data_IF_786835649713
#
_entry.id   IF_786835649713
#
_cell.length_a   1.000
_cell.length_b   1.000
_cell.length_c   1.000
_cell.angle_alpha   90.00
_cell.angle_beta   90.00
_cell.angle_gamma   90.00
#
_symmetry.space_group_name_H-M   'P 1'
#
loop_
_entity.id
_entity.type
_entity.pdbx_description
1 polymer ?
#
# COMPACT_ATOMS: atom_id res chain seq x y z
N UNK A 1 -58.38 -45.52 -1.18
CA UNK A 1 -57.41 -45.28 -2.73
C UNK A 1 -57.35 -43.88 -2.11
N UNK A 2 -56.17 -43.38 -2.82
CA UNK A 2 -55.41 -41.68 -2.15
C UNK A 2 -55.11 -41.31 -1.16
N UNK A 3 -54.03 -41.56 -0.79
CA UNK A 3 -53.57 -41.03 0.61
C UNK A 3 -51.44 -40.72 0.43
N UNK A 4 -51.26 -40.72 -0.82
CA UNK A 4 -49.78 -40.75 -1.48
C UNK A 4 -49.28 -39.57 -2.12
N UNK A 5 -50.19 -38.59 -2.62
CA UNK A 5 -49.48 -37.33 -3.27
C UNK A 5 -49.59 -35.96 -2.42
N UNK A 6 -49.73 -36.00 -1.10
CA UNK A 6 -49.61 -34.60 -0.52
C UNK A 6 -47.77 -35.02 0.59
N UNK A 7 -46.95 -35.91 -0.06
CA UNK A 7 -45.73 -35.58 0.66
C UNK A 7 -44.45 -34.94 0.08
N UNK A 8 -44.79 -35.21 -1.18
CA UNK A 8 -43.26 -34.50 -1.98
C UNK A 8 -43.10 -32.71 -2.37
N UNK A 9 -44.24 -32.16 -2.12
CA UNK A 9 -44.34 -30.60 -2.28
C UNK A 9 -43.61 -30.06 -1.27
N UNK A 10 -43.20 -30.54 0.22
CA UNK A 10 -42.41 -29.32 0.98
C UNK A 10 -41.14 -29.42 0.97
N UNK A 11 -40.51 -31.02 0.38
CA UNK A 11 -39.22 -30.83 0.34
C UNK A 11 -38.55 -30.10 -0.43
N UNK A 12 -38.93 -29.89 -1.45
CA UNK A 12 -38.76 -28.77 -3.03
C UNK A 12 -38.57 -27.42 -2.72
N UNK A 13 -39.54 -27.10 -1.58
CA UNK A 13 -39.27 -25.47 -1.66
C UNK A 13 -37.77 -25.04 -0.29
N UNK A 14 -37.51 -26.21 0.12
CA UNK A 14 -36.36 -26.13 1.35
C UNK A 14 -35.28 -25.73 0.83
N UNK A 15 -35.12 -26.74 -0.52
CA UNK A 15 -34.02 -26.71 -1.08
C UNK A 15 -33.40 -25.21 -1.82
N UNK A 16 -34.61 -24.79 -1.86
CA UNK A 16 -34.36 -23.26 -3.33
C UNK A 16 -33.80 -21.77 -1.98
N UNK A 17 -34.68 -22.21 -0.77
CA UNK A 17 -33.81 -21.15 0.24
C UNK A 17 -32.63 -20.85 0.65
N UNK A 18 -31.84 -22.01 0.55
CA UNK A 18 -30.24 -22.34 1.11
C UNK A 18 -29.41 -22.03 0.35
N UNK A 19 -29.61 -21.24 -0.91
CA UNK A 19 -28.94 -21.28 -1.32
C UNK A 19 -28.26 -19.87 -2.34
N UNK A 20 -28.86 -18.89 -1.27
CA UNK A 20 -28.28 -17.45 -1.44
C UNK A 20 -27.14 -17.24 -0.71
N UNK A 21 -26.10 -17.39 -1.14
CA UNK A 21 -24.84 -16.79 -0.48
C UNK A 21 -24.74 -15.87 -0.77
N UNK A 22 -24.79 -14.58 0.26
CA UNK A 22 -24.71 -13.21 -0.42
C UNK A 22 -22.47 -13.70 -0.46
N UNK A 23 -22.55 -13.88 -1.84
CA UNK A 23 -21.09 -13.33 -2.06
C UNK A 23 -20.64 -11.90 -1.61
N UNK A 24 -19.59 -11.92 -0.72
CA UNK A 24 -18.58 -11.05 -0.14
C UNK A 24 -18.46 -10.26 -1.55
N UNK A 25 -19.01 -9.00 -1.47
CA UNK A 25 -18.43 -8.15 -2.34
C UNK A 25 -17.52 -8.20 -2.76
N UNK A 26 -16.80 -7.90 -4.06
CA UNK A 26 -15.22 -7.80 -4.58
C UNK A 26 -14.61 -7.03 -3.58
N UNK A 27 -13.27 -6.50 -3.81
CA UNK A 27 -12.85 -5.33 -3.40
C UNK A 27 -12.88 -4.06 -4.27
N UNK A 28 -13.41 -4.47 -5.92
CA UNK A 28 -13.78 -2.93 -6.48
C UNK A 28 -15.32 -2.62 -6.24
N UNK A 29 -15.89 -3.76 -5.67
CA UNK A 29 -17.75 -3.11 -5.18
C UNK A 29 -17.70 -2.69 -4.34
N UNK A 30 -16.68 -2.62 -2.90
CA UNK A 30 -16.66 -2.25 -1.73
C UNK A 30 -16.06 -0.40 -1.52
N UNK A 31 -14.97 -0.59 -2.93
CA UNK A 31 -14.46 1.06 -3.21
C UNK A 31 -15.50 1.86 -3.64
N UNK A 32 -16.38 0.96 -4.87
CA UNK A 32 -17.51 1.74 -5.15
C UNK A 32 -18.67 2.45 -4.50
N UNK A 33 -19.05 1.90 -3.51
CA UNK A 33 -20.18 1.63 -2.33
C UNK A 33 -19.73 2.41 -1.45
N UNK A 34 -18.74 2.65 -0.62
CA UNK A 34 -17.95 2.86 0.53
C UNK A 34 -17.53 4.22 0.61
N UNK A 35 -16.34 4.19 -0.61
CA UNK A 35 -14.59 5.11 -0.68
C UNK A 35 -15.27 6.05 -1.88
N UNK A 36 -15.61 5.91 -2.81
CA UNK A 36 -16.01 6.89 -4.10
C UNK A 36 -16.92 7.83 -3.31
N UNK A 37 -17.86 7.89 -2.69
CA UNK A 37 -18.98 8.54 -2.47
C UNK A 37 -17.91 9.84 -1.32
N UNK A 38 -17.06 9.26 -0.43
CA UNK A 38 -16.52 10.65 0.34
C UNK A 38 -15.34 11.12 -0.15
N UNK A 39 -14.70 10.32 -1.39
CA UNK A 39 -13.46 11.12 -2.41
C UNK A 39 -14.77 11.98 -2.89
N UNK A 40 -16.09 11.97 -3.58
CA UNK A 40 -16.42 12.96 -4.31
C UNK A 40 -17.11 14.44 -3.49
N UNK A 41 -17.35 14.48 -1.90
CA UNK A 41 -17.71 14.60 -1.04
C UNK A 41 -16.43 15.79 -0.87
N UNK A 42 -15.71 15.08 -0.14
CA UNK A 42 -14.79 16.17 0.60
C UNK A 42 -13.00 16.61 -0.57
N UNK A 43 -13.09 15.79 -1.85
CA UNK A 43 -12.08 15.68 -2.72
C UNK A 43 -12.27 16.55 -3.83
N UNK A 44 -13.55 16.40 -4.22
CA UNK A 44 -13.89 16.68 -5.89
C UNK A 44 -14.00 18.33 -6.16
N UNK A 45 -14.31 19.04 -5.17
CA UNK A 45 -14.44 20.76 -5.40
C UNK A 45 -13.15 21.04 -5.80
N UNK A 46 -11.99 20.41 -5.28
CA UNK A 46 -10.79 20.79 -5.73
C UNK A 46 -9.64 19.91 -6.44
N UNK A 47 -10.04 18.46 -6.60
CA UNK A 47 -9.26 17.94 -7.45
C UNK A 47 -10.28 16.64 -8.39
N UNK A 48 -11.35 16.79 -9.07
CA UNK A 48 -12.13 16.55 -9.53
C UNK A 48 -13.04 17.52 -10.56
N UNK A 49 -13.88 16.85 -11.43
CA UNK A 49 -14.87 17.48 -12.47
C UNK A 49 -14.39 18.54 -13.17
N UNK A 50 -12.79 18.58 -13.48
CA UNK A 50 -12.03 19.48 -14.09
C UNK A 50 -10.98 20.46 -13.08
N UNK A 51 -11.41 20.59 -11.97
CA UNK A 51 -11.02 21.19 -10.89
C UNK A 51 -9.39 20.45 -10.49
N UNK A 52 -8.14 20.81 -10.52
CA UNK A 52 -6.54 20.75 -10.48
C UNK A 52 -5.71 21.39 -9.43
N UNK A 53 -6.36 21.56 -8.46
CA UNK A 53 -5.75 22.55 -6.95
C UNK A 53 -4.21 21.97 -7.21
N UNK A 54 -3.31 22.26 -6.79
CA UNK A 54 -2.10 21.62 -6.28
C UNK A 54 -1.44 20.81 -7.38
N UNK A 55 -2.13 20.80 -8.80
CA UNK A 55 -1.77 19.88 -10.18
C UNK A 55 -2.20 18.64 -9.80
N UNK A 56 -3.09 17.98 -9.12
CA UNK A 56 -4.02 16.65 -9.10
C UNK A 56 -5.21 16.68 -8.99
N UNK A 57 -5.29 15.75 -9.64
CA UNK A 57 -7.01 15.46 -9.95
C UNK A 57 -7.19 14.03 -9.87
N UNK A 58 -8.08 13.88 -8.71
CA UNK A 58 -8.65 12.78 -8.22
C UNK A 58 -9.16 11.88 -8.78
N UNK A 59 -10.36 12.35 -10.08
CA UNK A 59 -10.88 11.26 -10.87
C UNK A 59 -10.28 10.89 -11.60
N UNK A 60 -9.11 11.76 -12.21
CA UNK A 60 -8.28 10.70 -13.69
C UNK A 60 -7.39 9.44 -12.25
N UNK A 61 -7.15 9.68 -11.55
CA UNK A 61 -5.96 8.82 -10.81
C UNK A 61 -7.24 7.40 -10.30
N UNK A 62 -8.59 7.66 -10.25
CA UNK A 62 -9.59 6.93 -10.10
C UNK A 62 -9.70 5.88 -11.15
N UNK A 63 -9.87 7.14 -12.23
CA UNK A 63 -10.57 6.47 -13.94
C UNK A 63 -9.55 5.61 -14.63
N UNK A 64 -8.00 5.58 -13.96
CA UNK A 64 -7.02 4.89 -14.63
C UNK A 64 -6.78 3.40 -13.87
N UNK A 65 -7.45 2.97 -12.84
CA UNK A 65 -8.19 1.74 -12.56
C UNK A 65 -6.95 0.84 -12.37
N UNK A 66 -5.53 0.93 -12.06
CA UNK A 66 -4.48 0.33 -11.79
C UNK A 66 -3.63 0.85 -10.56
N UNK A 67 -4.25 0.75 -9.11
CA UNK A 67 -3.91 1.61 -8.36
C UNK A 67 -2.41 1.35 -8.05
N UNK A 68 -1.74 0.45 -8.25
CA UNK A 68 -0.23 -0.17 -7.71
C UNK A 68 0.53 0.30 -8.83
N UNK A 69 -0.11 1.05 -10.49
CA UNK A 69 0.91 1.39 -11.22
C UNK A 69 0.92 2.85 -10.65
N UNK A 70 0.00 3.23 -9.85
CA UNK A 70 -0.17 4.64 -9.28
C UNK A 70 0.16 5.03 -7.65
N UNK A 71 1.33 3.89 -7.41
CA UNK A 71 1.42 3.97 -5.86
C UNK A 71 1.85 5.35 -5.29
N UNK A 72 2.50 5.85 -6.11
CA UNK A 72 3.32 7.48 -5.19
C UNK A 72 2.55 8.26 -5.73
N UNK A 73 1.22 8.35 -6.23
CA UNK A 73 0.40 8.99 -6.26
C UNK A 73 -0.75 8.84 -4.71
N UNK A 74 -0.81 7.75 -4.63
CA UNK A 74 -1.79 7.09 -3.51
C UNK A 74 -1.22 7.47 -2.59
N UNK A 75 0.17 7.45 -2.16
CA UNK A 75 0.99 7.66 -0.96
C UNK A 75 0.94 9.13 -0.54
N UNK A 76 0.88 9.77 -1.89
CA UNK A 76 0.35 11.40 -1.18
C UNK A 76 -0.83 11.41 -0.64
N UNK A 77 -1.91 11.35 -1.23
CA UNK A 77 -3.06 10.97 -1.01
C UNK A 77 -3.08 10.24 0.50
N UNK A 78 -2.52 9.09 0.78
CA UNK A 78 -2.88 8.60 2.51
C UNK A 78 -2.46 9.51 3.39
N UNK A 79 -0.50 10.24 2.64
CA UNK A 79 0.08 10.95 3.80
C UNK A 79 -0.87 12.55 4.35
N UNK A 80 -1.62 12.44 2.64
CA UNK A 80 -1.95 14.00 3.16
C UNK A 80 -3.47 13.72 4.47
N UNK A 81 -4.47 12.89 4.00
CA UNK A 81 -5.05 12.64 4.72
C UNK A 81 -5.06 12.17 6.25
N UNK A 82 -3.72 11.01 6.00
CA UNK A 82 -3.64 10.34 7.57
C UNK A 82 -2.75 12.03 8.54
N UNK A 83 -2.09 12.84 7.71
CA UNK A 83 -1.96 14.03 8.83
C UNK A 83 -2.55 14.87 8.80
N UNK A 84 -3.85 15.17 8.31
CA UNK A 84 -5.12 15.87 8.55
C UNK A 84 -4.91 16.87 8.10
N UNK A 85 -3.53 16.95 6.46
CA UNK A 85 -3.49 18.20 6.04
C UNK A 85 -4.21 18.70 4.48
N UNK A 86 -5.33 17.33 4.21
CA UNK A 86 -6.36 17.54 3.33
C UNK A 86 -7.41 16.40 4.39
N UNK A 87 -8.92 17.24 4.28
CA UNK A 87 -9.32 18.54 3.19
C UNK A 87 -8.34 19.45 4.36
N UNK A 88 -8.56 20.83 3.63
CA UNK A 88 -7.72 22.02 4.50
C UNK A 88 -8.99 22.37 5.57
N UNK A 89 -8.35 23.07 6.22
CA UNK A 89 -9.08 23.22 7.63
C UNK A 89 -10.27 24.23 7.46
N UNK A 90 -10.75 24.58 6.68
CA UNK A 90 -11.71 25.92 6.02
C UNK A 90 -12.53 25.17 5.08
N UNK A 91 -12.76 23.81 5.00
CA UNK A 91 -13.62 23.61 4.44
C UNK A 91 -14.25 21.96 5.10
N UNK A 92 -15.36 21.24 4.81
CA UNK A 92 -15.86 20.21 5.18
C UNK A 92 -15.12 19.23 5.42
N UNK A 93 -15.02 18.45 6.96
CA UNK A 93 -14.20 17.48 6.78
C UNK A 93 -14.77 16.07 7.44
N UNK A 94 -14.02 15.11 7.10
CA UNK A 94 -14.50 14.02 7.31
C UNK A 94 -14.55 13.32 8.74
N UNK A 95 -15.50 12.44 9.12
CA UNK A 95 -15.47 12.26 10.36
C UNK A 95 -13.83 10.91 10.45
N UNK A 96 -13.82 10.25 11.78
CA UNK A 96 -12.63 9.87 11.75
C UNK A 96 -12.98 8.02 11.32
N UNK A 97 -14.17 7.87 11.27
CA UNK A 97 -14.25 6.41 10.40
C UNK A 97 -14.43 6.95 9.14
N UNK A 98 -14.74 8.08 8.48
CA UNK A 98 -15.00 7.82 6.74
C UNK A 98 -13.24 8.24 6.45
N UNK A 99 -12.28 8.76 7.59
CA UNK A 99 -11.09 9.02 7.10
C UNK A 99 -10.31 7.06 7.07
N UNK A 100 -10.94 6.62 8.62
CA UNK A 100 -10.30 5.08 8.32
C UNK A 100 -10.28 4.31 7.25
N UNK A 101 -11.78 4.53 6.92
CA UNK A 101 -12.15 3.86 5.42
C UNK A 101 -11.74 4.30 4.41
N UNK A 102 -11.18 5.43 4.00
CA UNK A 102 -10.42 6.17 2.86
C UNK A 102 -9.03 5.37 3.16
N UNK A 103 -8.18 5.40 4.21
CA UNK A 103 -7.03 4.96 4.46
C UNK A 103 -6.84 3.32 4.20
N UNK A 104 -8.02 2.99 4.93
CA UNK A 104 -7.70 1.04 4.64
C UNK A 104 -7.93 0.62 3.20
N UNK A 105 -9.08 1.46 2.48
CA UNK A 105 -9.00 1.09 1.65
C UNK A 105 -7.44 1.09 0.20
N UNK A 106 -6.40 2.66 0.76
CA UNK A 106 -5.86 2.75 -0.24
C UNK A 106 -4.37 1.93 -0.08
N UNK A 107 -4.24 1.62 1.49
CA UNK A 107 -3.53 0.38 1.89
C UNK A 107 -3.79 -0.63 1.05
N UNK A 108 -5.02 -1.15 1.12
CA UNK A 108 -5.38 -2.28 0.73
C UNK A 108 -5.18 -2.19 -0.95
N UNK A 109 -5.81 -1.49 -1.77
CA UNK A 109 -5.85 -1.42 -3.06
C UNK A 109 -4.49 -0.90 -3.33
N UNK A 110 -3.66 -0.04 -2.90
CA UNK A 110 -2.41 0.39 -3.20
C UNK A 110 -1.12 -0.01 -3.22
N UNK A 111 -0.90 -0.22 -2.32
CA UNK A 111 0.24 -1.04 -1.23
C UNK A 111 0.01 -2.86 -1.14
N UNK A 112 -1.02 -2.87 -1.53
CA UNK A 112 -1.16 -4.45 -1.65
C UNK A 112 -1.16 -5.04 0.01
N UNK A 113 -0.81 -4.50 0.83
CA UNK A 113 -0.76 -5.02 2.32
C UNK A 113 -1.75 -5.75 3.01
N UNK A 114 -0.80 -7.34 2.88
CA UNK A 114 -1.71 -8.15 3.89
C UNK A 114 -0.89 -8.50 5.06
N UNK A 115 -1.33 -8.27 5.95
CA UNK A 115 -0.54 -8.68 7.03
C UNK A 115 -0.69 -10.00 7.37
N UNK A 116 -1.02 -11.21 6.49
CA UNK A 116 -0.43 -12.32 6.49
C UNK A 116 0.02 -12.92 5.39
N UNK A 117 0.60 -11.75 4.62
CA UNK A 117 1.75 -12.11 3.68
C UNK A 117 2.79 -11.03 4.12
N UNK A 118 3.81 -11.96 4.37
CA UNK A 118 5.49 -10.90 5.12
C UNK A 118 5.99 -10.88 3.70
N UNK A 119 6.46 -10.49 3.21
CA UNK A 119 6.86 -10.03 2.01
C UNK A 119 8.25 -9.17 2.30
N UNK A 120 9.63 -9.71 2.75
CA UNK A 120 10.66 -9.78 2.87
C UNK A 120 11.73 -8.67 2.35
N UNK A 121 10.85 -8.08 1.52
CA UNK A 121 11.71 -6.95 0.46
C UNK A 121 12.42 -7.42 -0.62
N UNK A 122 13.06 -6.41 -1.46
CA UNK A 122 13.94 -7.03 -2.05
C UNK A 122 15.23 -6.42 -1.67
N UNK A 123 16.00 -7.93 -1.33
CA UNK A 123 17.09 -8.39 -1.19
C UNK A 123 18.50 -8.49 -2.03
N UNK A 124 19.26 -7.13 -2.20
CA UNK A 124 20.30 -7.15 -3.14
C UNK A 124 21.74 -7.38 -2.59
N UNK A 125 22.33 -8.08 -2.99
CA UNK A 125 23.86 -8.19 -2.82
C UNK A 125 24.90 -7.26 -2.95
N UNK A 126 25.04 -6.53 -1.64
CA UNK A 126 26.21 -5.59 -1.55
C UNK A 126 27.11 -5.77 -1.01
N UNK A 127 27.99 -5.03 -0.72
CA UNK A 127 29.74 -5.17 -0.20
C UNK A 127 29.51 -4.48 1.24
N UNK A 128 30.41 -4.67 2.53
CA UNK A 128 30.34 -3.89 3.30
C UNK A 128 30.22 -2.74 3.50
N UNK A 129 30.46 -1.86 4.21
CA UNK A 129 30.74 -0.46 4.25
C UNK A 129 32.00 -0.55 5.12
N UNK A 130 32.26 1.17 5.03
CA UNK A 130 33.60 0.75 5.68
C UNK A 130 33.41 0.58 7.29
N UNK A 131 32.28 0.72 7.77
CA UNK A 131 32.42 0.55 9.64
C UNK A 131 32.59 -1.54 10.00
N UNK A 132 31.20 -1.35 8.97
CA UNK A 132 31.31 -3.38 8.99
C UNK A 132 32.46 -3.99 8.76
N UNK A 133 33.14 -3.55 7.25
CA UNK A 133 34.27 -4.04 7.26
C UNK A 133 35.49 -3.95 7.96
N UNK A 134 35.78 -2.80 8.79
CA UNK A 134 36.48 -2.71 9.83
C UNK A 134 36.23 -3.59 10.63
N UNK A 135 35.11 -3.76 11.70
CA UNK A 135 34.40 -4.33 12.45
C UNK A 135 35.31 -6.19 12.18
N UNK A 136 34.46 -6.21 10.81
CA UNK A 136 34.37 -7.91 10.75
C UNK A 136 36.16 -8.24 10.69
N UNK A 137 37.28 -7.30 10.34
CA UNK A 137 38.46 -7.81 10.04
C UNK A 137 39.28 -7.60 11.48
N UNK A 138 38.50 -6.60 12.39
CA UNK A 138 38.82 -6.41 13.59
C UNK A 138 38.54 -7.92 14.23
N UNK A 139 37.00 -8.10 14.26
CA UNK A 139 36.82 -9.77 14.70
C UNK A 139 37.55 -10.81 14.51
N UNK A 140 37.51 -11.30 12.70
CA UNK A 140 38.20 -12.41 11.71
C UNK A 140 39.48 -12.48 12.63
N UNK A 141 40.51 -11.47 12.58
CA UNK A 141 41.99 -11.23 12.65
C UNK A 141 42.72 -10.72 14.12
N UNK A 142 42.00 -10.45 14.89
CA UNK A 142 42.30 -10.27 16.24
C UNK A 142 43.53 -8.80 15.48
N UNK A 143 43.12 -7.75 14.81
CA UNK A 143 44.07 -6.45 14.03
C UNK A 143 43.24 -5.36 14.73
N UNK A 144 43.92 -4.28 14.76
CA UNK A 144 43.47 -3.27 14.69
C UNK A 144 43.59 -2.29 13.11
N UNK A 145 42.34 -2.38 12.63
CA UNK A 145 42.73 -1.53 11.46
C UNK A 145 41.35 0.23 11.82
N UNK A 146 42.20 0.97 10.58
CA UNK A 146 41.34 1.76 10.79
C UNK A 146 40.45 2.11 8.99
N UNK A 147 39.61 1.83 8.88
CA UNK A 147 39.03 1.73 7.68
C UNK A 147 39.16 2.96 7.11
N UNK A 148 38.79 4.16 7.62
CA UNK A 148 38.46 5.58 6.73
C UNK A 148 40.17 5.91 6.26
N UNK A 149 40.99 5.57 6.93
CA UNK A 149 42.61 6.01 6.53
C UNK A 149 42.46 5.45 5.28
N UNK A 150 42.19 3.74 4.37
CA UNK A 150 42.49 3.04 3.57
C UNK A 150 41.27 2.91 2.66
N UNK A 151 40.31 3.65 2.67
CA UNK A 151 39.34 3.04 1.93
C UNK A 151 37.79 5.17 1.68
N UNK A 152 38.09 5.26 0.49
CA UNK A 152 36.65 6.32 0.16
C UNK A 152 35.29 6.15 0.96
N UNK A 153 34.72 7.40 1.52
CA UNK A 153 33.63 7.55 2.08
C UNK A 153 32.66 6.67 1.07
N UNK A 154 31.77 5.73 1.52
CA UNK A 154 30.39 5.44 1.34
C UNK A 154 29.52 6.02 0.95
N UNK A 155 29.30 6.09 -0.68
CA UNK A 155 27.85 6.15 -0.93
C UNK A 155 26.54 5.99 0.09
N UNK A 156 25.67 7.10 0.32
CA UNK A 156 24.75 7.00 0.96
C UNK A 156 23.39 7.34 0.20
N UNK A 157 22.52 6.63 0.83
CA UNK A 157 20.89 6.49 -0.23
C UNK A 157 20.11 6.79 1.27
N UNK A 158 19.01 8.18 1.23
CA UNK A 158 18.50 8.63 1.66
C UNK A 158 19.26 8.51 3.25
N UNK A 159 20.31 9.11 2.99
CA UNK A 159 21.13 9.46 4.86
C UNK A 159 21.37 8.23 5.12
N UNK A 160 21.55 6.83 4.83
CA UNK A 160 22.19 5.75 5.38
C UNK A 160 23.19 5.29 4.57
N UNK A 161 24.01 4.83 5.25
CA UNK A 161 25.29 3.48 4.33
C UNK A 161 25.53 2.73 4.28
N UNK A 162 24.36 2.21 4.61
CA UNK A 162 23.88 0.74 4.62
C UNK A 162 23.10 -0.02 3.17
N UNK A 163 22.32 1.29 2.44
CA UNK A 163 21.38 0.99 1.83
C UNK A 163 22.22 0.15 0.74
N UNK A 164 21.24 -1.34 0.47
CA UNK A 164 21.92 -1.99 -0.41
C UNK A 164 22.17 -2.17 -2.09
N UNK A 165 21.64 -1.10 -2.64
CA UNK A 165 21.45 -0.41 -3.66
C UNK A 165 22.52 0.62 -4.22
N UNK A 166 23.02 1.30 -3.02
CA UNK A 166 24.27 2.06 -3.22
C UNK A 166 25.35 1.56 -3.14
N UNK A 167 25.62 0.23 -1.98
CA UNK A 167 26.47 -0.22 -1.67
C UNK A 167 27.11 -1.51 -2.63
N UNK A 168 26.86 -0.87 -3.88
CA UNK A 168 27.48 -1.81 -5.41
C UNK A 168 28.83 -2.01 -5.88
N UNK A 169 29.48 -3.26 -5.99
CA UNK A 169 30.67 -3.45 -6.27
C UNK A 169 30.95 -2.86 -8.23
N UNK A 170 31.72 -2.25 -8.11
CA UNK A 170 32.00 -1.75 -9.39
C UNK A 170 32.86 -3.21 -10.06
N UNK A 171 32.55 -3.35 -11.61
CA UNK A 171 33.08 -4.10 -12.57
C UNK A 171 34.45 -4.10 -12.52
N UNK A 172 34.85 -3.08 -12.40
CA UNK A 172 36.14 -2.91 -12.26
C UNK A 172 37.04 -3.43 -11.23
N UNK A 173 36.37 -3.68 -10.35
CA UNK A 173 36.85 -4.52 -8.93
C UNK A 173 36.54 -5.18 -8.62
N UNK A 174 35.85 -6.43 -9.73
CA UNK A 174 36.06 -7.64 -9.64
C UNK A 174 36.67 -8.52 -11.24
#
# INVERSE_FOLDING_TARGET
MNSVLLKFGLGFLYIIFCGLRFAKPGKNEAFIEDVIPLLEEYCYDCHGDGARKGDFEMDKLISLGNFQEHQKQWDRVWKNIYNRNMPPANVPQPMDYEVDSILSWVEKASFQYDPREVDPGHVVLRRLNRTEYENTVNDLFQVSIDAETYFPADDTGYGFDTIGDVLTLSPLLM
#
